data_IF_517702134776
#
_entry.id   IF_517702134776
#
_cell.length_a   1.000
_cell.length_b   1.000
_cell.length_c   1.000
_cell.angle_alpha   90.00
_cell.angle_beta   90.00
_cell.angle_gamma   90.00
#
_symmetry.space_group_name_H-M   'P 1'
#
loop_
_entity.id
_entity.type
_entity.pdbx_description
1 polymer ?
#
# COMPACT_ATOMS: atom_id res chain seq x y z
N UNK A 1 -14.15 -8.01 -31.40
CA UNK A 1 -12.72 -8.44 -31.49
C UNK A 1 -11.99 -7.83 -30.83
N UNK A 2 -10.96 -8.15 -29.77
CA UNK A 2 -10.31 -7.17 -29.29
C UNK A 2 -9.27 -6.74 -29.77
N UNK A 3 -9.52 -5.68 -29.81
CA UNK A 3 -8.30 -4.68 -31.01
C UNK A 3 -6.87 -5.19 -30.11
N UNK A 4 -6.08 -5.12 -31.43
CA UNK A 4 -4.49 -6.00 -31.16
C UNK A 4 -3.94 -4.77 -30.23
N UNK A 5 -2.97 -5.35 -30.01
CA UNK A 5 -1.95 -4.76 -28.98
C UNK A 5 -0.92 -3.82 -29.76
N UNK A 6 -0.70 -3.12 -29.51
CA UNK A 6 0.26 -2.10 -29.76
C UNK A 6 1.67 -2.59 -29.50
N UNK A 7 2.39 -2.20 -30.52
CA UNK A 7 4.11 -2.68 -30.13
C UNK A 7 4.42 -1.66 -29.06
N UNK A 8 3.90 -0.47 -29.07
CA UNK A 8 4.84 0.51 -28.10
C UNK A 8 3.01 1.40 -27.57
N UNK A 9 3.73 2.04 -26.34
CA UNK A 9 2.64 3.06 -25.83
C UNK A 9 3.21 3.97 -24.98
N UNK A 10 2.46 4.92 -24.38
CA UNK A 10 2.83 5.94 -23.45
C UNK A 10 2.57 5.55 -22.24
N UNK A 11 3.63 5.94 -21.47
CA UNK A 11 4.28 5.48 -20.10
C UNK A 11 5.01 7.30 -19.59
N UNK A 12 4.81 7.19 -17.50
CA UNK A 12 5.78 8.25 -17.28
C UNK A 12 6.75 7.29 -17.08
N UNK A 13 8.31 7.77 -16.94
CA UNK A 13 9.13 7.55 -16.74
C UNK A 13 9.81 8.43 -16.25
N UNK A 14 10.93 8.04 -15.22
CA UNK A 14 12.30 9.17 -14.65
C UNK A 14 13.05 9.28 -15.91
N UNK A 15 13.55 10.96 -15.46
CA UNK A 15 14.30 11.45 -17.22
C UNK A 15 14.67 12.32 -15.91
N UNK A 16 15.76 12.61 -15.82
CA UNK A 16 16.92 13.52 -14.79
C UNK A 16 16.68 13.06 -13.73
N UNK A 17 15.96 14.08 -13.06
CA UNK A 17 14.70 14.07 -11.47
C UNK A 17 13.20 14.46 -11.37
N UNK A 18 13.03 13.81 -12.90
CA UNK A 18 11.33 14.51 -13.12
C UNK A 18 10.64 13.34 -13.65
N UNK A 19 9.57 13.21 -13.28
CA UNK A 19 8.19 12.16 -13.93
C UNK A 19 7.98 12.67 -15.38
N UNK A 20 8.79 11.94 -16.65
CA UNK A 20 8.37 12.61 -17.41
C UNK A 20 7.72 11.71 -18.52
N UNK A 21 6.04 11.89 -19.79
CA UNK A 21 5.77 11.42 -20.39
C UNK A 21 6.08 10.86 -21.53
N UNK A 22 6.46 9.60 -21.98
CA UNK A 22 6.82 9.51 -23.16
C UNK A 22 6.25 8.83 -24.11
N UNK A 23 6.31 9.03 -25.11
CA UNK A 23 5.03 8.19 -26.23
C UNK A 23 6.86 7.30 -27.07
N UNK A 24 5.94 5.99 -27.45
CA UNK A 24 7.32 5.08 -28.27
C UNK A 24 7.85 4.30 -27.21
N UNK A 25 7.12 4.03 -25.74
CA UNK A 25 7.66 3.37 -24.91
C UNK A 25 7.47 1.29 -25.06
N UNK A 26 8.22 0.86 -25.18
CA UNK A 26 7.76 -0.47 -25.81
C UNK A 26 6.66 -0.66 -24.46
N UNK A 27 5.92 -1.67 -24.72
CA UNK A 27 4.98 -2.36 -24.00
C UNK A 27 5.64 -3.91 -23.23
N UNK A 28 5.81 -3.75 -21.97
CA UNK A 28 6.53 -4.85 -21.45
C UNK A 28 5.98 -6.35 -21.58
N UNK A 29 7.47 -7.59 -21.55
CA UNK A 29 7.12 -8.63 -22.24
C UNK A 29 6.84 -9.25 -20.25
N UNK A 30 5.61 -10.16 -20.58
CA UNK A 30 5.44 -10.96 -20.10
C UNK A 30 6.47 -12.19 -19.23
N UNK A 31 6.45 -12.26 -17.94
CA UNK A 31 7.38 -12.87 -17.46
C UNK A 31 6.27 -14.29 -16.56
N UNK A 32 6.90 -15.04 -16.04
CA UNK A 32 5.77 -16.34 -15.99
C UNK A 32 5.02 -15.49 -15.03
N UNK A 33 3.86 -16.28 -14.99
CA UNK A 33 2.53 -15.93 -13.96
C UNK A 33 2.39 -14.45 -13.99
N UNK A 34 2.37 -13.66 -14.77
CA UNK A 34 2.24 -12.12 -15.12
C UNK A 34 0.92 -12.34 -16.06
N UNK A 35 0.15 -10.99 -16.23
CA UNK A 35 -0.96 -10.57 -17.01
C UNK A 35 -0.61 -9.14 -17.25
N UNK A 36 -0.92 -9.25 -18.89
CA UNK A 36 -1.19 -7.69 -19.23
C UNK A 36 -2.29 -7.30 -19.19
N UNK A 37 -2.38 -5.99 -18.44
CA UNK A 37 -3.73 -4.93 -18.65
C UNK A 37 -3.68 -3.86 -19.02
N UNK A 38 -4.83 -4.02 -19.94
CA UNK A 38 -4.71 -1.88 -20.94
C UNK A 38 -5.31 -1.49 -19.45
N UNK A 39 -4.59 -0.32 -18.81
CA UNK A 39 -4.76 0.19 -17.72
C UNK A 39 -5.37 1.22 -18.21
N UNK A 40 -6.50 1.16 -17.00
CA UNK A 40 -8.22 1.86 -16.78
C UNK A 40 -7.95 3.36 -16.05
N UNK A 41 -7.00 2.73 -14.89
CA UNK A 41 -6.79 3.87 -13.91
C UNK A 41 -5.73 3.22 -12.90
N UNK A 42 -4.81 4.09 -12.09
CA UNK A 42 -4.32 4.20 -11.48
C UNK A 42 -3.94 4.94 -10.24
N UNK A 43 -3.37 4.81 -9.44
CA UNK A 43 -3.03 5.53 -7.76
C UNK A 43 -1.99 5.37 -7.51
N UNK A 44 -1.57 7.30 -7.04
CA UNK A 44 -0.21 7.42 -6.43
C UNK A 44 -0.06 6.94 -5.15
N UNK A 45 1.57 6.62 -4.96
CA UNK A 45 2.05 6.48 -3.49
C UNK A 45 3.10 7.21 -3.09
N UNK A 46 3.28 7.55 -1.71
CA UNK A 46 4.88 8.04 -1.62
C UNK A 46 5.80 7.22 -2.39
N UNK A 47 5.93 6.19 -2.69
CA UNK A 47 7.13 5.56 -3.22
C UNK A 47 7.40 6.13 -4.49
N UNK A 48 6.32 6.41 -5.23
CA UNK A 48 6.29 6.79 -6.73
C UNK A 48 7.64 7.89 -6.99
N UNK A 49 7.17 9.17 -6.07
CA UNK A 49 8.15 10.23 -6.09
C UNK A 49 9.46 10.06 -5.32
N UNK A 50 9.77 8.95 -4.31
CA UNK A 50 10.70 8.53 -3.86
C UNK A 50 11.57 7.90 -4.54
N UNK A 51 11.26 7.52 -5.41
CA UNK A 51 11.82 6.59 -6.50
C UNK A 51 12.67 7.50 -7.42
N UNK A 52 12.19 8.79 -7.56
CA UNK A 52 12.83 10.18 -8.23
C UNK A 52 14.09 10.42 -7.18
N UNK A 53 13.42 10.84 -6.44
CA UNK A 53 13.86 11.74 -5.33
C UNK A 53 15.64 11.07 -4.84
N UNK A 54 15.00 9.98 -4.38
CA UNK A 54 16.47 8.72 -4.02
C UNK A 54 17.16 7.97 -4.47
N UNK A 55 16.71 8.74 -5.69
CA UNK A 55 17.70 7.33 -7.12
C UNK A 55 17.43 6.34 -7.00
N UNK A 56 16.01 5.38 -6.47
CA UNK A 56 16.21 3.86 -6.67
C UNK A 56 15.94 3.67 -7.53
N UNK A 57 14.93 4.35 -8.68
CA UNK A 57 14.67 4.03 -9.93
C UNK A 57 15.80 4.02 -10.89
N UNK A 58 15.99 3.12 -11.56
CA UNK A 58 17.41 3.47 -13.04
C UNK A 58 16.36 4.77 -13.93
N UNK A 59 17.16 5.49 -15.00
CA UNK A 59 16.46 6.10 -15.87
C UNK A 59 15.68 5.48 -16.92
N UNK A 60 14.72 6.58 -17.53
CA UNK A 60 13.81 5.66 -18.60
C UNK A 60 13.30 4.81 -17.57
N UNK A 61 13.38 3.79 -16.80
CA UNK A 61 12.17 2.79 -15.75
C UNK A 61 10.76 3.77 -15.63
N UNK A 62 9.53 3.15 -16.12
CA UNK A 62 8.06 3.31 -15.41
C UNK A 62 7.81 3.26 -14.23
N UNK A 63 7.62 4.18 -14.08
CA UNK A 63 6.88 4.66 -12.91
C UNK A 63 5.29 3.91 -11.92
N UNK A 64 4.78 4.19 -11.24
CA UNK A 64 4.22 3.79 -10.53
C UNK A 64 3.60 2.13 -9.99
N UNK A 65 2.94 2.19 -8.51
CA UNK A 65 2.90 1.43 -7.96
C UNK A 65 1.18 0.17 -7.85
N UNK A 66 0.16 0.94 -8.08
CA UNK A 66 -1.16 0.65 -8.37
C UNK A 66 -1.87 0.72 -10.00
N UNK A 67 -2.37 0.07 -9.99
CA UNK A 67 -3.19 -0.27 -11.13
C UNK A 67 -4.10 -1.14 -11.59
N UNK A 68 -5.28 -0.74 -12.53
CA UNK A 68 -6.31 -1.78 -12.52
C UNK A 68 -6.78 -2.03 -14.27
N UNK A 69 -7.54 -2.35 -14.39
CA UNK A 69 -8.03 -2.74 -15.82
C UNK A 69 -8.26 -4.18 -16.42
N UNK A 70 -9.20 -4.28 -17.91
CA UNK A 70 -9.45 -5.26 -18.29
C UNK A 70 -8.10 -6.19 -18.55
N UNK A 71 -7.73 -7.37 -18.48
CA UNK A 71 -6.92 -8.66 -19.20
C UNK A 71 -7.58 -8.48 -20.49
N UNK A 72 -5.58 -8.08 -20.92
CA UNK A 72 -5.67 -8.27 -22.23
C UNK A 72 -5.16 -9.11 -23.24
N UNK A 73 -4.06 -9.86 -22.33
CA UNK A 73 -3.04 -11.00 -22.58
C UNK A 73 -2.77 -11.55 -21.49
N UNK A 74 -2.68 -13.25 -21.57
CA UNK A 74 -2.17 -13.73 -19.83
C UNK A 74 -0.82 -14.22 -20.52
N UNK A 75 0.19 -14.53 -19.97
CA UNK A 75 1.58 -15.01 -19.95
C UNK A 75 1.66 -16.28 -19.66
N UNK A 76 3.13 -16.56 -19.42
CA UNK A 76 3.06 -18.14 -19.48
C UNK A 76 2.65 -18.87 -17.83
N UNK A 77 2.39 -20.03 -17.37
CA UNK A 77 1.80 -19.93 -16.08
C UNK A 77 0.85 -19.82 -15.60
N UNK A 78 0.26 -18.99 -15.83
CA UNK A 78 -0.92 -18.47 -15.35
C UNK A 78 -2.08 -19.32 -15.50
N UNK A 79 -2.94 -19.21 -14.63
CA UNK A 79 -3.79 -20.12 -14.11
C UNK A 79 -5.51 -19.49 -15.17
N UNK A 80 -5.73 -20.17 -16.10
CA UNK A 80 -6.40 -19.62 -16.97
C UNK A 80 -8.04 -20.30 -16.61
N UNK A 81 -8.30 -20.99 -15.41
CA UNK A 81 -9.09 -21.48 -14.52
C UNK A 81 -9.43 -19.64 -13.71
N UNK A 82 -8.60 -19.01 -12.68
CA UNK A 82 -8.75 -18.14 -12.53
C UNK A 82 -9.21 -16.45 -13.18
N UNK A 83 -8.31 -16.26 -13.92
CA UNK A 83 -8.33 -15.70 -14.94
C UNK A 83 -8.42 -15.76 -16.47
N UNK A 84 -9.58 -14.86 -17.28
CA UNK A 84 -9.42 -15.08 -18.33
C UNK A 84 -9.25 -13.19 -19.40
N UNK A 85 -9.09 -13.74 -20.40
CA UNK A 85 -8.93 -12.11 -21.13
C UNK A 85 -10.74 -11.50 -21.30
N UNK A 86 -10.36 -10.28 -20.68
CA UNK A 86 -11.56 -9.15 -20.46
C UNK A 86 -11.80 -9.21 -19.13
N UNK A 87 -11.45 -10.05 -18.01
CA UNK A 87 -11.64 -10.06 -16.83
C UNK A 87 -11.16 -8.48 -16.21
N UNK A 88 -11.83 -8.34 -14.99
CA UNK A 88 -11.08 -6.86 -14.42
C UNK A 88 -10.34 -6.91 -13.43
N UNK A 89 -9.32 -6.82 -12.90
CA UNK A 89 -8.22 -6.77 -12.22
C UNK A 89 -7.69 -5.45 -11.58
N UNK A 90 -7.29 -5.52 -10.52
CA UNK A 90 -6.37 -4.75 -10.36
C UNK A 90 -4.81 -5.61 -8.94
N UNK A 91 -3.84 -4.15 -9.33
CA UNK A 91 -3.06 -5.19 -8.45
C UNK A 91 -1.42 -3.98 -7.93
N UNK A 92 -0.90 -4.57 -7.33
CA UNK A 92 0.57 -4.27 -7.32
C UNK A 92 1.39 -4.40 -8.34
N UNK A 93 2.08 -3.57 -8.73
CA UNK A 93 3.50 -3.25 -9.64
C UNK A 93 4.45 -2.47 -9.12
N UNK A 94 5.85 -3.58 -9.21
CA UNK A 94 7.22 -2.46 -8.21
C UNK A 94 7.34 -1.88 -9.72
N UNK A 95 6.98 -0.74 -9.82
CA UNK A 95 7.73 0.19 -10.88
C UNK A 95 8.94 1.37 -10.56
N UNK A 96 9.34 1.90 -11.21
CA UNK A 96 10.48 2.00 -11.40
C UNK A 96 11.42 0.60 -11.04
N UNK A 97 11.23 -0.27 -11.29
CA UNK A 97 12.14 -1.41 -10.61
C UNK A 97 13.37 -1.63 -11.65
N UNK A 98 14.38 -1.58 -10.57
CA UNK A 98 15.33 -2.12 -11.56
C UNK A 98 16.10 -3.37 -12.05
N UNK A 99 14.85 -4.59 -11.55
CA UNK A 99 14.74 -5.85 -12.32
C UNK A 99 13.79 -5.70 -13.45
N UNK A 100 12.82 -4.86 -13.42
CA UNK A 100 11.94 -4.96 -14.20
C UNK A 100 11.56 -3.43 -14.81
N UNK A 101 12.64 -2.75 -15.25
CA UNK A 101 12.18 -1.14 -15.36
C UNK A 101 11.49 -1.10 -16.81
N UNK A 102 11.00 -1.91 -17.27
CA UNK A 102 9.51 -1.79 -18.83
C UNK A 102 8.49 -2.08 -18.35
N UNK A 103 8.42 -2.03 -16.46
CA UNK A 103 6.90 -2.18 -16.30
C UNK A 103 6.44 -1.31 -15.08
N UNK A 104 5.57 -0.38 -14.99
CA UNK A 104 4.97 0.43 -13.98
C UNK A 104 3.55 0.66 -13.74
N UNK A 105 3.00 1.09 -13.31
CA UNK A 105 1.32 1.44 -12.83
C UNK A 105 1.18 2.57 -14.11
N UNK A 106 1.72 3.47 -14.40
CA UNK A 106 2.15 4.36 -14.89
C UNK A 106 2.03 4.59 -16.47
N UNK A 107 1.46 3.31 -17.18
CA UNK A 107 1.43 3.65 -18.30
C UNK A 107 0.04 3.32 -19.15
N UNK A 108 -0.06 3.06 -20.81
CA UNK A 108 -1.13 2.55 -21.19
C UNK A 108 -1.40 0.70 -20.63
N UNK A 109 -0.21 0.48 -21.15
CA UNK A 109 -0.44 -1.12 -20.63
C UNK A 109 0.17 -1.54 -19.12
N UNK A 110 0.23 -2.15 -18.54
CA UNK A 110 1.04 -2.97 -17.09
C UNK A 110 0.85 -4.71 -17.23
N UNK A 111 1.99 -5.00 -16.66
CA UNK A 111 1.87 -6.20 -16.88
C UNK A 111 1.99 -6.66 -14.92
N UNK A 112 1.09 -7.58 -14.37
CA UNK A 112 0.82 -7.63 -13.01
C UNK A 112 0.73 -8.88 -12.38
N UNK A 113 1.77 -9.52 -11.73
CA UNK A 113 1.89 -10.61 -10.85
C UNK A 113 0.04 -11.07 -11.01
N UNK A 114 -0.06 -12.47 -11.67
CA UNK A 114 -1.66 -13.21 -10.92
C UNK A 114 -1.77 -13.49 -10.08
N UNK A 115 -0.32 -13.79 -9.23
CA UNK A 115 -1.03 -14.68 -8.20
C UNK A 115 -1.13 -13.55 -6.87
N UNK A 116 -0.53 -12.63 -6.82
CA UNK A 116 -1.21 -10.81 -6.10
C UNK A 116 -2.60 -10.04 -6.56
N UNK A 117 -2.77 -11.03 -7.96
CA UNK A 117 -3.76 -9.66 -8.17
C UNK A 117 -5.15 -9.84 -7.78
N UNK A 118 -5.95 -8.96 -7.32
CA UNK A 118 -7.39 -8.98 -6.52
C UNK A 118 -8.50 -8.92 -8.28
N UNK A 119 -9.08 -9.50 -7.81
CA UNK A 119 -10.22 -9.73 -9.34
C UNK A 119 -11.17 -9.13 -9.15
N UNK A 120 -11.95 -8.17 -9.54
CA UNK A 120 -13.37 -7.88 -9.72
C UNK A 120 -14.04 -8.59 -10.17
N UNK A 121 -15.75 -7.82 -9.92
CA UNK A 121 -17.14 -8.12 -10.47
C UNK A 121 -16.95 -7.38 -11.50
N UNK A 122 -16.93 -8.41 -12.89
CA UNK A 122 -17.03 -8.31 -14.02
C UNK A 122 -17.62 -6.97 -14.78
N UNK A 123 -18.69 -6.49 -14.02
CA UNK A 123 -19.41 -5.35 -14.23
C UNK A 123 -19.01 -4.04 -13.57
N UNK A 124 -17.87 -3.92 -13.29
CA UNK A 124 -17.31 -2.71 -12.27
C UNK A 124 -17.22 -1.85 -13.06
N UNK A 125 -17.07 -0.34 -13.15
CA UNK A 125 -17.26 0.59 -13.97
C UNK A 125 -16.10 1.57 -13.23
N UNK A 126 -15.72 3.08 -14.46
CA UNK A 126 -15.28 4.33 -13.60
C UNK A 126 -16.53 5.00 -13.24
N UNK A 127 -16.79 5.67 -12.00
CA UNK A 127 -17.95 5.82 -11.39
C UNK A 127 -17.83 7.86 -12.34
N UNK A 128 -16.51 7.94 -12.80
CA UNK A 128 -17.04 9.66 -13.47
C UNK A 128 -16.42 10.89 -12.59
N UNK A 129 -16.71 10.75 -11.34
CA UNK A 129 -16.54 11.57 -10.51
C UNK A 129 -15.25 12.39 -9.91
N UNK A 130 -15.38 13.35 -9.16
CA UNK A 130 -14.00 14.08 -9.48
C UNK A 130 -13.55 13.76 -7.92
N UNK A 131 -14.00 12.87 -7.13
CA UNK A 131 -14.09 12.42 -5.77
C UNK A 131 -14.99 11.66 -5.26
N UNK A 132 -14.46 10.56 -4.50
CA UNK A 132 -15.51 10.12 -3.97
C UNK A 132 -15.20 9.88 -2.36
N UNK A 133 -16.33 9.84 -1.55
CA UNK A 133 -16.20 9.54 -0.07
C UNK A 133 -16.03 8.10 0.34
N UNK A 134 -15.44 7.90 1.31
CA UNK A 134 -14.85 6.18 1.81
C UNK A 134 -15.97 5.37 1.33
N UNK A 135 -15.70 4.15 1.34
CA UNK A 135 -16.78 3.21 0.98
C UNK A 135 -16.38 2.10 0.37
N UNK A 136 -17.02 1.14 0.23
CA UNK A 136 -16.87 -0.20 -0.50
C UNK A 136 -16.66 -0.02 -2.36
N UNK A 137 -15.85 -1.09 -2.49
CA UNK A 137 -15.42 -0.83 -4.09
C UNK A 137 -16.16 -1.31 -4.97
N UNK A 138 -16.90 -0.42 -5.45
CA UNK A 138 -18.02 -0.47 -6.13
C UNK A 138 -17.58 0.56 -7.53
N UNK A 139 -16.18 0.82 -8.07
CA UNK A 139 -15.50 1.32 -9.10
C UNK A 139 -14.33 1.36 -9.58
N UNK A 140 -13.72 1.38 -10.75
CA UNK A 140 -12.27 1.32 -10.97
C UNK A 140 -11.57 2.03 -10.09
N UNK A 141 -12.02 3.52 -9.67
CA UNK A 141 -11.12 4.68 -9.34
C UNK A 141 -11.27 4.29 -7.38
N UNK A 142 -12.22 3.20 -6.98
CA UNK A 142 -11.83 2.33 -5.73
C UNK A 142 -11.09 1.39 -6.08
N UNK A 143 -11.14 0.43 -6.50
CA UNK A 143 -10.42 -0.49 -6.62
C UNK A 143 -8.92 -0.38 -6.82
N UNK A 144 -8.65 0.40 -7.36
CA UNK A 144 -6.94 1.19 -7.67
C UNK A 144 -6.23 1.50 -6.48
N UNK A 145 -7.23 2.16 -5.39
CA UNK A 145 -6.21 2.58 -4.26
C UNK A 145 -6.11 1.05 -3.52
N UNK A 146 -6.51 0.04 -3.71
CA UNK A 146 -6.48 -1.24 -2.85
C UNK A 146 -4.70 -2.28 -2.58
N UNK A 147 -4.21 -2.18 -3.83
CA UNK A 147 -3.28 -3.50 -3.97
C UNK A 147 -1.86 -2.76 -2.84
N UNK A 148 -1.26 -1.50 -3.38
CA UNK A 148 -0.52 -1.53 -2.48
C UNK A 148 -0.77 -1.07 -1.34
N UNK A 149 -1.50 -0.21 -0.50
CA UNK A 149 -2.02 -0.06 0.90
C UNK A 149 -2.99 -1.62 1.63
N UNK A 150 -3.27 -1.84 0.80
CA UNK A 150 -3.84 -3.11 1.99
C UNK A 150 -3.23 -4.23 1.86
N UNK A 151 -2.71 -4.57 0.90
CA UNK A 151 -1.73 -5.66 0.83
C UNK A 151 -0.53 -5.23 1.89
N UNK A 152 -0.04 -3.72 2.01
CA UNK A 152 1.22 -3.39 2.54
C UNK A 152 -0.03 -3.86 4.43
N UNK A 153 -0.78 -3.38 4.53
CA UNK A 153 -1.67 -3.02 5.74
C UNK A 153 -1.81 -4.99 6.39
N UNK A 154 -2.06 -5.70 5.10
CA UNK A 154 -2.08 -7.27 5.39
C UNK A 154 -0.86 -7.92 5.79
N UNK A 155 -0.17 -7.27 4.91
CA UNK A 155 1.62 -8.32 5.49
C UNK A 155 1.75 -7.81 7.25
N UNK A 156 1.67 -6.36 7.22
CA UNK A 156 1.89 -5.74 8.85
C UNK A 156 1.43 -6.31 9.92
N UNK A 157 -0.17 -6.70 9.59
CA UNK A 157 -0.54 -7.84 10.26
C UNK A 157 -0.47 -9.02 10.76
N UNK A 158 -0.16 -9.78 9.61
CA UNK A 158 -0.54 -11.15 9.23
C UNK A 158 0.97 -12.09 8.98
N UNK A 159 2.07 -11.47 8.07
CA UNK A 159 2.92 -12.12 8.09
C UNK A 159 4.19 -11.17 9.63
N UNK A 160 4.12 -9.97 10.18
CA UNK A 160 5.29 -9.37 10.86
C UNK A 160 4.75 -9.50 12.37
N UNK A 161 3.22 -8.99 12.34
CA UNK A 161 2.50 -9.28 13.72
C UNK A 161 2.59 -10.36 14.16
N UNK A 162 2.02 -11.36 13.15
CA UNK A 162 1.55 -12.75 13.35
C UNK A 162 0.08 -12.79 13.52
N UNK A 163 -0.63 -12.08 13.24
CA UNK A 163 -2.29 -12.42 13.38
C UNK A 163 -2.85 -13.38 12.45
N UNK A 164 -3.65 -14.68 12.99
CA UNK A 164 -4.18 -15.67 11.74
C UNK A 164 -5.37 -14.67 10.57
N UNK A 165 -5.31 -14.99 9.82
CA UNK A 165 -6.13 -14.88 9.07
C UNK A 165 -7.88 -15.55 8.98
N UNK A 166 -8.33 -14.80 10.38
CA UNK A 166 -9.89 -15.67 11.08
C UNK A 166 -10.01 -14.04 10.78
N UNK A 167 -11.69 -14.13 9.89
CA UNK A 167 -12.46 -13.26 9.96
C UNK A 167 -13.51 -13.30 11.15
N UNK A 168 -13.43 -12.16 11.66
CA UNK A 168 -14.41 -11.77 12.48
C UNK A 168 -14.62 -12.55 13.84
N UNK A 169 -13.26 -13.49 14.70
CA UNK A 169 -13.17 -14.19 15.13
C UNK A 169 -13.70 -13.78 16.86
N UNK A 170 -14.39 -14.18 18.16
CA UNK A 170 -15.39 -13.87 18.90
C UNK A 170 -14.27 -13.38 19.75
N UNK A 171 -12.78 -13.50 20.28
CA UNK A 171 -11.84 -13.33 20.98
C UNK A 171 -10.94 -12.50 20.35
N UNK A 172 -10.04 -11.42 21.05
CA UNK A 172 -9.34 -11.01 20.40
C UNK A 172 -7.96 -11.93 20.28
N UNK A 173 -7.15 -11.38 19.22
CA UNK A 173 -5.75 -12.44 19.07
C UNK A 173 -5.08 -12.46 19.66
N UNK A 174 -4.47 -11.04 20.47
CA UNK A 174 -3.71 -10.68 21.37
C UNK A 174 -4.17 -9.92 22.60
N UNK A 175 -3.41 -10.35 23.85
CA UNK A 175 -4.40 -10.00 25.04
C UNK A 175 -3.59 -8.42 25.17
N UNK A 176 -3.37 -8.00 24.11
CA UNK A 176 -2.70 -6.64 24.28
C UNK A 176 -2.92 -5.60 23.44
N UNK A 177 -3.12 -4.03 23.60
CA UNK A 177 -3.31 -3.12 22.31
C UNK A 177 -2.12 -3.25 21.08
N UNK A 178 -2.91 -2.24 20.33
CA UNK A 178 -2.27 -2.10 19.09
C UNK A 178 -1.78 -0.49 19.55
N UNK A 179 -0.84 -0.12 18.61
CA UNK A 179 -0.45 1.50 18.72
C UNK A 179 -0.48 1.67 17.03
N UNK A 180 -1.20 2.41 16.52
CA UNK A 180 -1.67 2.76 14.94
C UNK A 180 -1.03 4.77 14.83
N UNK A 181 0.18 4.71 14.62
CA UNK A 181 1.03 6.05 14.44
C UNK A 181 0.62 6.19 13.05
N UNK A 182 0.16 7.73 12.18
CA UNK A 182 -0.31 7.89 11.35
C UNK A 182 -1.80 7.00 10.93
N UNK A 183 -2.63 7.29 11.83
CA UNK A 183 -3.98 6.19 10.91
C UNK A 183 -4.52 6.86 10.11
N UNK A 184 -4.34 8.30 9.68
CA UNK A 184 -5.05 8.97 8.48
C UNK A 184 -4.30 8.87 7.45
N UNK A 185 -2.85 8.18 7.34
CA UNK A 185 -2.20 7.63 6.25
C UNK A 185 -3.03 6.52 5.38
N UNK A 186 -3.16 6.13 4.15
CA UNK A 186 -3.76 5.22 3.49
C UNK A 186 -3.71 3.95 3.77
N UNK A 187 -2.07 3.65 3.95
CA UNK A 187 -2.08 2.32 4.84
C UNK A 187 -2.84 2.40 6.13
N UNK A 188 -2.44 3.28 6.95
CA UNK A 188 -3.03 3.53 8.85
C UNK A 188 -4.62 3.35 8.27
N UNK A 189 -5.03 3.65 7.68
CA UNK A 189 -6.72 3.10 7.73
C UNK A 189 -7.31 1.87 7.15
N UNK A 190 -6.31 1.39 6.22
CA UNK A 190 -6.69 -0.11 5.87
C UNK A 190 -5.90 -1.08 7.13
N UNK A 191 -5.06 -0.86 7.80
CA UNK A 191 -4.82 -1.02 9.20
C UNK A 191 -5.64 -0.96 10.48
N UNK A 192 -6.24 -0.30 10.85
CA UNK A 192 -7.22 -0.20 11.96
C UNK A 192 -8.47 -0.86 11.12
N UNK A 193 -9.01 -1.07 9.74
CA UNK A 193 -9.73 -1.81 9.41
C UNK A 193 -9.85 -3.07 9.23
N UNK A 194 -8.35 -3.45 9.07
CA UNK A 194 -8.39 -5.22 9.31
C UNK A 194 -8.22 -5.78 10.66
N UNK A 195 -7.37 -4.56 11.52
CA UNK A 195 -7.04 -4.55 12.69
C UNK A 195 -8.38 -5.10 13.33
N UNK A 196 -9.50 -4.47 13.44
CA UNK A 196 -10.62 -4.46 13.79
C UNK A 196 -11.28 -5.56 12.97
N UNK A 197 -11.35 -6.06 11.78
CA UNK A 197 -12.12 -7.02 11.40
C UNK A 197 -11.25 -8.47 11.56
N UNK A 198 -10.29 -8.53 11.96
CA UNK A 198 -9.10 -9.86 12.56
C UNK A 198 -9.85 -10.09 14.01
N UNK A 199 -10.19 -9.07 14.73
CA UNK A 199 -10.25 -8.92 16.06
C UNK A 199 -8.90 -9.03 16.88
N UNK A 200 -7.71 -8.51 16.13
CA UNK A 200 -6.33 -8.48 16.37
C UNK A 200 -6.01 -8.32 17.94
N UNK A 201 -6.88 -7.17 18.80
CA UNK A 201 -6.31 -6.95 19.46
C UNK A 201 -7.42 -6.35 20.42
N UNK A 202 -6.71 -5.97 21.74
CA UNK A 202 -7.48 -5.81 23.26
C UNK A 202 -8.58 -4.05 22.61
N UNK A 203 -7.88 -3.39 22.14
CA UNK A 203 -8.00 -2.09 21.95
C UNK A 203 -7.20 -1.91 20.56
N UNK A 204 -7.45 -0.85 19.65
CA UNK A 204 -6.97 0.32 18.85
C UNK A 204 -6.82 1.52 18.99
N UNK A 205 -5.19 1.77 19.47
CA UNK A 205 -5.06 2.65 19.99
C UNK A 205 -4.60 3.50 18.08
N UNK A 206 -5.19 4.90 18.05
CA UNK A 206 -4.75 5.76 16.54
C UNK A 206 -4.03 7.15 17.00
N UNK A 207 -3.16 7.36 16.82
CA UNK A 207 -2.75 8.41 16.49
C UNK A 207 -2.84 9.36 14.99
N UNK A 208 -3.41 10.39 15.12
CA UNK A 208 -3.51 10.77 13.84
C UNK A 208 -4.42 12.38 14.22
N UNK A 209 -4.59 13.56 13.10
CA UNK A 209 -5.07 14.73 13.49
C UNK A 209 -6.79 14.68 13.80
N UNK A 210 -6.90 15.34 14.59
CA UNK A 210 -8.48 15.49 15.26
C UNK A 210 -9.31 15.01 14.28
N UNK A 211 -9.43 15.84 12.98
CA UNK A 211 -10.06 16.20 12.18
C UNK A 211 -10.90 14.65 11.52
N UNK A 212 -9.87 13.40 11.81
CA UNK A 212 -10.24 12.37 11.16
C UNK A 212 -10.91 11.66 12.04
N UNK A 213 -11.13 11.37 13.09
CA UNK A 213 -11.50 10.79 14.49
C UNK A 213 -12.65 10.28 13.88
N UNK A 214 -13.94 10.74 12.97
CA UNK A 214 -14.54 10.05 13.18
C UNK A 214 -15.12 8.55 12.01
N UNK A 215 -14.07 9.19 11.13
CA UNK A 215 -14.11 8.24 10.26
C UNK A 215 -13.49 7.07 10.43
N UNK A 216 -11.70 7.57 11.55
CA UNK A 216 -10.92 5.97 11.61
C UNK A 216 -11.90 5.23 13.19
N UNK A 217 -12.66 6.50 13.53
CA UNK A 217 -13.40 5.20 15.01
C UNK A 217 -14.90 4.73 13.60
N UNK A 218 -15.36 4.93 12.75
CA UNK A 218 -16.13 3.84 12.07
C UNK A 218 -15.15 2.82 11.38
N UNK A 219 -14.12 3.06 11.11
CA UNK A 219 -13.24 1.79 10.77
C UNK A 219 -12.92 1.11 11.84
N UNK A 220 -12.95 0.88 13.08
CA UNK A 220 -12.55 0.24 14.47
C UNK A 220 -11.83 0.96 15.32
N UNK A 221 -11.04 1.89 15.15
CA UNK A 221 -9.94 2.76 16.63
C UNK A 221 -11.07 3.08 17.57
N UNK A 222 -10.47 2.24 18.66
CA UNK A 222 -11.08 2.75 19.72
C UNK A 222 -10.91 3.96 20.64
N UNK A 223 -9.66 4.12 20.07
CA UNK A 223 -9.32 5.76 20.69
C UNK A 223 -8.50 6.38 19.68
N UNK A 224 -8.54 7.52 19.85
CA UNK A 224 -7.96 8.80 18.94
C UNK A 224 -6.91 9.77 20.04
N UNK A 225 -5.48 10.00 19.17
CA UNK A 225 -4.84 10.67 20.11
C UNK A 225 -4.08 12.26 19.24
N UNK A 226 -4.35 13.39 19.14
CA UNK A 226 -3.94 14.08 18.25
C UNK A 226 -2.58 14.17 18.33
N UNK A 227 -1.49 14.12 17.07
CA UNK A 227 -0.40 14.06 16.74
C UNK A 227 0.33 15.49 17.02
N UNK A 228 -0.48 16.76 16.69
CA UNK A 228 -0.49 18.10 17.24
C UNK A 228 -0.37 18.74 18.54
N UNK A 229 -0.90 17.52 19.63
CA UNK A 229 -0.50 17.91 21.52
C UNK A 229 0.81 17.77 21.66
N UNK A 230 1.54 18.25 22.33
CA UNK A 230 2.98 18.44 22.47
C UNK A 230 3.31 17.63 23.24
N UNK A 231 2.30 16.56 23.99
CA UNK A 231 2.42 16.21 24.98
C UNK A 231 1.81 14.63 24.54
N UNK A 232 1.22 14.28 23.40
CA UNK A 232 0.81 12.77 22.99
C UNK A 232 1.45 11.92 23.52
N UNK A 233 2.53 11.83 23.65
CA UNK A 233 3.37 10.28 24.09
C UNK A 233 2.76 9.80 25.48
N UNK A 234 2.96 11.28 26.58
CA UNK A 234 2.54 10.82 28.08
C UNK A 234 1.40 10.90 27.65
N UNK A 235 0.46 11.82 27.36
CA UNK A 235 -1.19 11.10 27.45
C UNK A 235 -1.09 9.69 26.55
N UNK A 236 -0.56 9.03 25.82
CA UNK A 236 -1.09 7.61 25.49
C UNK A 236 -0.02 7.27 26.65
N UNK A 237 1.01 7.23 27.31
CA UNK A 237 1.82 6.10 28.12
C UNK A 237 0.92 6.83 29.86
N UNK A 238 0.44 7.33 29.66
CA UNK A 238 -0.77 7.83 30.77
C UNK A 238 -1.81 6.65 30.90
N UNK A 239 -2.16 6.57 29.73
CA UNK A 239 -3.29 5.50 29.96
C UNK A 239 -3.28 4.56 29.29
N UNK A 240 -2.11 3.69 28.31
CA UNK A 240 -1.73 3.04 28.08
C UNK A 240 0.06 2.38 28.73
N UNK A 241 -0.15 1.26 29.62
CA UNK A 241 1.76 1.24 29.96
C UNK A 241 2.03 0.71 29.64
N UNK A 242 1.48 -0.54 28.68
CA UNK A 242 1.92 -1.67 27.90
C UNK A 242 1.68 -2.32 26.66
N UNK A 243 2.02 -1.54 25.64
CA UNK A 243 1.35 -1.17 24.69
C UNK A 243 2.77 -2.12 23.57
N UNK A 244 2.66 -3.68 23.39
CA UNK A 244 3.87 -3.93 22.71
C UNK A 244 3.61 -4.62 21.29
N UNK A 245 2.40 -4.10 20.76
CA UNK A 245 1.96 -3.93 18.79
C UNK A 245 2.10 -2.61 18.44
N UNK A 246 2.93 -2.12 17.97
CA UNK A 246 3.08 -0.74 17.13
C UNK A 246 3.19 -0.73 16.00
N UNK A 247 2.52 0.36 15.14
CA UNK A 247 2.58 0.39 13.70
C UNK A 247 3.33 1.97 13.16
N UNK A 248 4.44 2.16 12.58
CA UNK A 248 4.42 3.49 12.35
C UNK A 248 3.76 3.56 10.52
N UNK A 249 2.74 4.20 10.14
CA UNK A 249 2.61 4.85 9.20
C UNK A 249 3.12 5.57 8.48
N UNK A 250 3.42 6.78 9.54
CA UNK A 250 4.17 8.21 8.46
C UNK A 250 5.76 7.37 8.30
N UNK A 251 6.21 6.76 9.62
CA UNK A 251 7.30 6.17 9.28
C UNK A 251 8.89 7.49 8.58
N UNK A 252 9.17 8.31 9.37
CA UNK A 252 9.79 9.20 9.35
C UNK A 252 10.85 8.96 10.83
N UNK A 253 12.16 9.55 10.82
CA UNK A 253 12.90 9.71 11.90
C UNK A 253 12.12 10.09 13.06
N UNK A 254 11.28 11.29 12.90
CA UNK A 254 10.86 11.88 14.30
C UNK A 254 9.33 10.86 14.68
N UNK A 255 8.94 10.13 13.45
CA UNK A 255 7.53 9.79 14.43
C UNK A 255 8.26 8.43 14.92
N UNK A 256 9.01 7.81 14.56
CA UNK A 256 10.00 6.53 14.74
C UNK A 256 10.42 6.88 16.41
N UNK A 257 11.00 8.37 17.00
CA UNK A 257 11.02 8.29 18.12
C UNK A 257 10.03 8.62 19.35
N UNK A 258 8.54 9.19 18.17
CA UNK A 258 7.58 9.18 19.10
C UNK A 258 6.74 7.78 19.75
N UNK A 259 6.85 7.30 18.63
CA UNK A 259 6.18 5.37 18.63
C UNK A 259 7.05 4.65 19.75
N UNK A 260 8.42 4.84 19.61
CA UNK A 260 9.65 4.24 20.20
C UNK A 260 9.21 4.58 21.84
N UNK A 261 8.93 6.07 22.00
CA UNK A 261 8.85 6.07 23.59
C UNK A 261 7.08 5.31 23.97
N UNK A 262 6.64 5.20 23.00
CA UNK A 262 5.00 4.66 23.54
C UNK A 262 5.17 2.99 23.75
N UNK A 263 6.43 2.35 23.44
CA UNK A 263 6.41 0.96 23.36
C UNK A 263 6.28 0.73 24.90
N UNK A 264 5.56 -0.72 25.38
CA UNK A 264 5.87 -1.19 26.46
C UNK A 264 7.22 -0.96 27.11
N UNK A 265 7.74 -0.98 28.50
CA UNK A 265 8.58 -0.67 28.92
C UNK A 265 9.13 -2.19 29.90
N UNK A 266 8.38 -2.80 29.93
CA UNK A 266 8.90 -4.13 30.56
C UNK A 266 8.47 -5.36 30.08
N UNK A 267 7.53 -5.40 28.72
CA UNK A 267 7.34 -6.45 28.01
C UNK A 267 8.10 -6.54 26.68
N UNK A 268 8.28 -7.54 26.05
CA UNK A 268 8.84 -7.12 24.58
C UNK A 268 7.88 -6.63 23.53
N UNK A 269 8.64 -5.60 22.78
CA UNK A 269 8.06 -4.81 22.14
C UNK A 269 7.93 -4.68 20.67
N UNK A 270 7.52 -4.91 19.60
CA UNK A 270 7.67 -4.71 18.35
C UNK A 270 7.26 -3.50 17.80
N UNK A 271 7.94 -2.57 16.69
CA UNK A 271 7.92 -1.77 16.08
C UNK A 271 7.90 -1.97 14.56
N UNK A 272 6.85 -1.88 13.83
CA UNK A 272 6.24 -2.53 12.55
C UNK A 272 6.41 -0.95 11.24
N UNK A 273 7.90 -1.24 11.20
CA UNK A 273 8.41 0.69 9.88
C UNK A 273 8.16 0.21 8.46
N UNK A 274 7.61 1.19 7.34
CA UNK A 274 7.33 0.74 6.06
C UNK A 274 8.41 1.69 5.70
N UNK A 275 9.45 2.03 5.85
CA UNK A 275 10.53 2.22 5.06
C UNK A 275 11.89 1.65 5.31
N UNK A 276 12.94 2.43 5.80
CA UNK A 276 14.66 2.24 5.98
C UNK A 276 14.78 2.31 6.85
N UNK A 277 13.99 2.91 7.75
CA UNK A 277 14.70 3.04 9.36
C UNK A 277 14.57 1.93 10.17
N UNK A 278 16.12 1.75 10.85
CA UNK A 278 16.44 0.68 11.88
C UNK A 278 16.19 1.20 12.95
N UNK A 279 16.95 0.29 14.02
CA UNK A 279 17.74 0.31 15.33
C UNK A 279 18.56 1.96 15.38
N UNK A 280 19.35 1.92 14.53
CA UNK A 280 20.32 2.92 14.31
C UNK A 280 20.15 4.47 14.22
N UNK A 281 18.70 4.54 13.44
CA UNK A 281 18.20 6.07 13.76
C UNK A 281 17.40 6.49 14.70
N UNK A 282 17.38 5.22 15.86
CA UNK A 282 16.89 5.84 17.13
C UNK A 282 17.92 6.60 17.75
N UNK A 283 17.18 7.11 18.72
CA UNK A 283 18.25 8.30 19.65
C UNK A 283 18.84 6.83 20.79
N UNK A 284 20.00 7.29 20.98
CA UNK A 284 21.17 6.16 21.97
C UNK A 284 20.16 6.65 23.06
N UNK A 285 19.60 7.63 24.20
CA UNK A 285 18.97 8.29 24.90
C UNK A 285 17.81 7.34 25.42
N UNK A 286 17.33 6.91 23.53
CA UNK A 286 15.71 5.84 24.13
C UNK A 286 16.02 4.32 24.14
N UNK A 287 16.88 3.96 22.87
CA UNK A 287 17.41 2.67 23.35
C UNK A 287 16.72 1.90 24.16
N UNK A 288 16.35 0.73 23.77
CA UNK A 288 16.36 -0.37 24.92
C UNK A 288 15.93 -2.02 24.28
N UNK A 289 16.64 -2.52 25.54
CA UNK A 289 16.74 -3.98 24.95
C UNK A 289 15.42 -4.84 24.45
N UNK A 290 14.38 -4.38 24.83
CA UNK A 290 13.16 -4.90 24.85
C UNK A 290 12.09 -4.42 23.68
N UNK A 291 12.78 -3.73 23.40
CA UNK A 291 11.76 -2.87 22.02
C UNK A 291 12.95 -3.21 20.69
N UNK A 292 11.73 -4.05 19.92
CA UNK A 292 12.49 -4.65 18.35
C UNK A 292 11.51 -3.53 17.30
N UNK A 293 12.49 -3.35 16.00
CA UNK A 293 12.16 -2.53 15.06
C UNK A 293 12.01 -3.76 13.73
N UNK A 294 10.37 -4.45 13.35
CA UNK A 294 10.55 -5.10 12.53
C UNK A 294 10.14 -4.36 10.97
N UNK A 295 9.96 -4.55 9.81
CA UNK A 295 9.82 -3.50 8.43
C UNK A 295 9.04 -4.53 7.81
N UNK A 296 7.83 -3.79 6.79
CA UNK A 296 7.19 -4.24 6.02
C UNK A 296 7.82 -3.34 4.65
N UNK A 297 7.85 -4.33 3.57
CA UNK A 297 8.24 -3.81 2.00
C UNK A 297 7.48 -4.73 1.05
N UNK A 298 6.51 -4.03 0.74
CA UNK A 298 5.49 -4.52 -0.35
C UNK A 298 6.43 -5.22 -1.47
N UNK A 299 7.59 -4.64 -2.11
CA UNK A 299 8.38 -4.62 -3.04
C UNK A 299 9.18 -6.49 -2.45
N UNK A 300 9.46 -6.45 -1.51
CA UNK A 300 9.99 -7.86 -0.98
C UNK A 300 8.77 -9.35 -1.33
N UNK A 301 7.77 -9.02 -1.47
CA UNK A 301 6.41 -9.66 -2.25
C UNK A 301 6.75 -10.38 -3.87
N UNK A 302 8.19 -9.83 -4.59
CA UNK A 302 8.31 -10.57 -5.45
C UNK A 302 9.10 -11.44 -5.47
N UNK A 303 9.30 -12.19 -4.43
CA UNK A 303 10.29 -13.33 -3.68
C UNK A 303 11.70 -13.43 -4.38
N UNK A 304 12.43 -12.21 -5.00
CA UNK A 304 13.59 -12.20 -5.50
C UNK A 304 14.03 -10.84 -4.38
N UNK A 305 15.93 -10.77 -5.03
CA UNK A 305 16.21 -9.90 -4.70
C UNK A 305 15.80 -8.44 -4.97
N UNK A 306 15.60 -7.66 -3.99
CA UNK A 306 15.22 -6.01 -4.38
C UNK A 306 16.29 -5.28 -4.47
N UNK A 307 17.15 -4.75 -5.63
CA UNK A 307 18.15 -3.49 -5.32
C UNK A 307 16.42 -2.38 -5.03
N UNK A 308 17.41 -1.46 -4.32
CA UNK A 308 16.98 -0.12 -3.96
C UNK A 308 17.96 0.99 -3.42
N UNK A 309 17.87 1.52 -4.41
CA UNK A 309 19.02 3.16 -3.78
C UNK A 309 20.24 2.02 -4.06
N UNK A 310 21.04 2.85 -2.62
CA UNK A 310 22.21 2.28 -2.02
C UNK A 310 22.15 0.88 -1.09
N UNK A 311 21.41 -0.11 -1.08
CA UNK A 311 20.72 -0.81 -0.52
C UNK A 311 20.51 -1.94 -1.32
N UNK A 312 20.05 -3.41 -0.81
CA UNK A 312 19.81 -4.72 -1.70
C UNK A 312 18.95 -5.33 -0.66
N UNK A 313 17.47 -5.66 -0.85
CA UNK A 313 16.81 -6.34 0.14
C UNK A 313 17.08 -7.94 -0.33
N UNK A 314 17.35 -9.07 0.23
CA UNK A 314 17.49 -9.70 -0.13
C UNK A 314 16.22 -10.49 -0.38
N UNK A 315 16.29 -11.72 -1.38
CA UNK A 315 15.11 -12.67 -1.86
C UNK A 315 14.54 -12.95 -0.50
N UNK A 316 12.96 -12.78 -0.62
CA UNK A 316 12.19 -12.92 0.86
C UNK A 316 11.11 -14.57 0.47
N UNK A 317 10.90 -15.76 0.05
CA UNK A 317 10.58 -15.99 -0.52
C UNK A 317 8.74 -16.28 0.68
N UNK A 318 8.91 -16.20 1.87
CA UNK A 318 8.27 -16.50 2.89
C UNK A 318 7.22 -15.26 2.63
N UNK A 319 7.92 -14.05 2.36
CA UNK A 319 7.01 -12.65 2.00
C UNK A 319 5.91 -13.20 1.14
N UNK A 320 6.40 -13.82 0.04
CA UNK A 320 5.83 -13.58 -0.82
C UNK A 320 4.70 -14.76 -0.94
N UNK A 321 5.15 -15.59 -0.48
CA UNK A 321 3.62 -16.99 0.04
C UNK A 321 2.97 -15.30 0.62
N UNK A 322 3.18 -15.37 1.73
CA UNK A 322 1.93 -14.47 2.78
C UNK A 322 1.57 -13.54 2.26
N UNK A 323 1.57 -12.62 1.26
CA UNK A 323 1.19 -12.03 0.37
C UNK A 323 0.42 -12.78 -0.90
N UNK A 324 0.57 -13.93 -1.16
CA UNK A 324 -0.53 -14.34 -1.89
C UNK A 324 -1.46 -15.17 -1.18
N UNK A 325 -1.33 -15.43 -0.12
CA UNK A 325 -2.09 -15.92 0.89
C UNK A 325 -3.46 -15.06 1.55
N UNK A 326 -2.55 -14.12 1.78
CA UNK A 326 -3.33 -12.39 2.09
C UNK A 326 -4.47 -11.85 0.96
N UNK A 327 -3.64 -11.89 0.04
CA UNK A 327 -4.53 -11.66 -1.54
C UNK A 327 -5.90 -12.51 -1.78
N UNK A 328 -5.99 -13.95 -1.53
CA UNK A 328 -6.63 -14.93 -1.57
C UNK A 328 -7.69 -14.83 -0.56
N UNK A 329 -6.96 -14.67 0.66
CA UNK A 329 -8.18 -14.69 2.10
C UNK A 329 -8.99 -13.18 1.52
N UNK A 330 -8.34 -12.02 1.88
CA UNK A 330 -9.03 -10.89 1.77
C UNK A 330 -10.05 -10.16 0.31
N UNK A 331 -9.39 -10.83 -0.87
CA UNK A 331 -10.35 -10.48 -2.16
C UNK A 331 -11.38 -10.36 -2.04
N UNK A 332 -12.46 -11.92 -1.63
CA UNK A 332 -13.80 -12.01 -1.68
C UNK A 332 -14.38 -11.06 -0.26
N UNK A 333 -13.33 -10.56 0.61
CA UNK A 333 -13.51 -9.79 1.62
C UNK A 333 -14.05 -8.04 0.91
N UNK A 334 -13.30 -7.46 -0.20
CA UNK A 334 -13.08 -6.19 -0.57
C UNK A 334 -14.46 -6.16 -1.43
N UNK A 335 -14.41 -7.34 -1.88
CA UNK A 335 -15.96 -7.84 -3.31
C UNK A 335 -17.13 -7.44 -2.24
N UNK A 336 -17.33 -8.19 -1.21
CA UNK A 336 -18.67 -8.23 -0.24
C UNK A 336 -18.41 -6.81 0.31
N UNK A 337 -17.78 -5.64 0.35
CA UNK A 337 -17.98 -4.74 0.39
C UNK A 337 -17.09 -4.42 2.37
N UNK A 338 -17.03 -5.28 2.72
CA UNK A 338 -16.86 -5.37 4.04
C UNK A 338 -15.02 -4.72 4.55
N UNK A 339 -14.57 -4.66 3.12
CA UNK A 339 -13.39 -3.92 3.19
C UNK A 339 -13.28 -2.46 2.57
N UNK A 340 -13.12 -1.44 2.92
CA UNK A 340 -13.86 0.22 2.30
C UNK A 340 -12.18 0.89 1.36
N UNK A 341 -12.77 1.13 0.42
CA UNK A 341 -11.26 2.05 -0.06
C UNK A 341 -11.35 3.15 0.73
N UNK A 342 -10.20 3.82 1.02
CA UNK A 342 -10.20 5.37 1.48
C UNK A 342 -11.14 6.29 0.65
N UNK A 343 -11.04 7.73 1.47
CA UNK A 343 -11.37 9.05 0.33
C UNK A 343 -10.42 9.10 -0.90
N UNK A 344 -11.01 9.56 -2.02
CA UNK A 344 -10.79 9.29 -3.09
C UNK A 344 -10.75 10.91 -3.68
N UNK A 345 -9.10 11.32 -4.86
CA UNK A 345 -9.49 12.29 -5.19
C UNK A 345 -8.79 12.22 -6.42
N UNK A 346 -9.85 12.35 -7.69
CA UNK A 346 -9.67 11.80 -9.17
C UNK A 346 -8.74 12.83 -9.94
N UNK A 347 -7.99 12.96 -10.75
CA UNK A 347 -7.09 13.38 -12.03
C UNK A 347 -7.71 12.94 -13.49
N UNK A 348 -8.10 13.83 -13.60
CA UNK A 348 -8.94 13.42 -15.28
C UNK A 348 -8.42 13.67 -16.67
N UNK A 349 -7.14 14.01 -16.53
CA UNK A 349 -5.94 14.22 -18.20
C UNK A 349 -5.26 13.51 -18.19
N UNK A 350 -5.74 11.26 -17.76
CA UNK A 350 -4.49 10.48 -18.16
C UNK A 350 -3.37 10.70 -17.21
N UNK A 351 -2.06 9.93 -17.87
CA UNK A 351 -1.35 10.28 -17.45
C UNK A 351 -0.56 11.86 -17.61
N UNK A 352 -1.03 12.92 -18.56
CA UNK A 352 -0.39 14.27 -18.12
C UNK A 352 -0.88 14.77 -16.84
N UNK A 353 -1.77 14.18 -15.94
CA UNK A 353 -1.81 14.44 -14.26
C UNK A 353 -1.02 14.07 -13.64
N UNK A 354 -0.19 12.76 -14.15
CA UNK A 354 0.54 12.27 -12.98
C UNK A 354 2.09 12.71 -11.86
N UNK A 355 2.53 13.82 -13.09
CA UNK A 355 3.39 14.70 -12.76
C UNK A 355 3.05 15.13 -11.62
N UNK A 356 1.78 16.36 -11.55
CA UNK A 356 0.94 16.86 -10.61
C UNK A 356 0.59 16.08 -9.27
N UNK A 357 0.08 14.92 -9.70
CA UNK A 357 -0.27 14.36 -8.69
C UNK A 357 0.91 13.54 -7.53
N UNK A 358 2.05 13.09 -8.05
CA UNK A 358 3.21 13.01 -7.46
C UNK A 358 3.80 13.88 -6.78
N UNK A 359 4.04 15.17 -7.15
CA UNK A 359 4.38 16.29 -6.88
C UNK A 359 3.32 16.73 -5.62
N UNK A 360 1.89 16.36 -5.39
CA UNK A 360 0.64 16.53 -4.57
C UNK A 360 0.99 15.38 -3.30
N UNK A 361 1.54 14.53 -3.81
CA UNK A 361 1.58 13.72 -2.80
C UNK A 361 3.32 13.86 -1.95
N UNK A 362 3.75 14.21 -2.30
CA UNK A 362 5.29 14.79 -1.96
C UNK A 362 5.01 15.75 -1.18
N UNK A 363 4.20 16.83 -1.43
CA UNK A 363 3.69 18.09 -0.69
C UNK A 363 2.64 18.19 0.32
N UNK A 364 2.15 16.69 0.69
CA UNK A 364 1.17 16.37 1.57
C UNK A 364 -0.10 16.49 1.75
N UNK A 365 -0.10 17.33 0.01
CA UNK A 365 -1.49 17.99 -0.34
C UNK A 365 -2.83 16.53 -0.21
N UNK A 366 -2.10 15.26 0.09
CA UNK A 366 -3.32 14.25 -0.34
C UNK A 366 -4.68 14.55 0.75
N UNK A 367 -4.09 14.67 2.23
CA UNK A 367 -5.15 15.16 3.43
C UNK A 367 -5.91 14.16 3.41
N UNK A 368 -5.44 12.82 4.17
CA UNK A 368 -5.98 11.74 4.02
C UNK A 368 -6.80 10.77 3.05
N UNK A 369 -6.50 11.59 1.56
CA UNK A 369 -7.20 10.77 0.44
C UNK A 369 -6.12 9.93 0.11
N UNK A 370 -6.73 9.18 -1.08
CA UNK A 370 -5.67 8.54 -1.97
C UNK A 370 -6.27 9.53 -3.45
N UNK A 371 -4.93 9.54 -3.80
CA UNK A 371 -4.87 10.28 -5.11
C UNK A 371 -5.08 9.41 -6.85
N UNK A 372 -5.85 9.40 -7.64
CA UNK A 372 -5.82 8.30 -8.99
C UNK A 372 -5.78 9.06 -9.64
N UNK A 373 -5.40 8.90 -10.78
CA UNK A 373 -5.85 9.19 -12.09
C UNK A 373 -6.23 8.14 -12.90
N UNK A 374 -7.39 8.60 -13.66
CA UNK A 374 -8.05 8.13 -14.64
C UNK A 374 -7.43 8.18 -16.35
N UNK A 375 -6.92 6.69 -17.11
CA UNK A 375 -6.22 6.79 -17.90
C UNK A 375 -7.35 6.76 -19.50
N UNK A 376 -8.28 7.11 -19.33
CA UNK A 376 -9.28 6.70 -20.40
C UNK A 376 -10.12 7.84 -20.49
#
# INVERSE_FOLDING_TARGET
MSAAIPKTMKAVVIEGDEAVIKEGVPIPELEDGFVLIKTVAVAGNPTDWAHIDYKIGPQGSILGGDATGPIVKLGPGVDGKRFAIGDYIYGFIHGASVRFPSNGAFAEYSAIPSEMAYKSSNDIKLCGKDSLPEGPVKSLEGAVTIPVTLTTAGLVLTYNLGLDMEWKPSVPQRDHPVLIWGGATAVGQHVIQLAKKLNGFTKIIVVASQKHEKQLKEYGADELFDYHDADVVEQIKKKYKNIPYLVDCVANVDTLQQVYKCAADELDATIIELTTLTDDDVKEENKRQNVAIDRTRLYTTSGHEVPFGNVTFPADPECRKAAIRFVEFINPKVDDGEIHHIPIEVYKKGLYDIPQMLNDIKNKKSYGKKLVAVLV
#
